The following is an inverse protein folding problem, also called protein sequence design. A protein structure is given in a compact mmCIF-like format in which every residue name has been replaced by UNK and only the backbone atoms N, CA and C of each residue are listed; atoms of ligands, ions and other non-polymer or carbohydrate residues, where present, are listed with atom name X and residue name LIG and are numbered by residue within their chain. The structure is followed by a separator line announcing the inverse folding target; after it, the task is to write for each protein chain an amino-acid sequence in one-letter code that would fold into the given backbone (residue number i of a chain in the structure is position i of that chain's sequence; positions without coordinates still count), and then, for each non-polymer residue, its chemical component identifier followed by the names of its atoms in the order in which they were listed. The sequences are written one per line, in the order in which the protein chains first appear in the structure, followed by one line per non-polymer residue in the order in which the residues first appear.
data_IF_836732230985
#
_entry.id   IF_836732230985
#
_cell.length_a   1.000
_cell.length_b   1.000
_cell.length_c   1.000
_cell.angle_alpha   90.00
_cell.angle_beta   90.00
_cell.angle_gamma   90.00
#
_symmetry.space_group_name_H-M   'P 1'
#
loop_
_entity.id
_entity.type
_entity.pdbx_description
1 polymer ?
#
# COMPACT_ATOMS: atom_id res chain seq x y z
N UNK A 1 -8.59 -11.08 11.93
CA UNK A 1 -7.28 -10.80 10.59
C UNK A 1 -7.58 -10.48 9.46
N UNK A 2 -7.46 -10.10 8.54
CA UNK A 2 -8.23 -10.16 7.33
C UNK A 2 -7.11 -11.23 6.08
N UNK A 3 -7.63 -12.26 5.53
CA UNK A 3 -7.22 -13.06 4.58
C UNK A 3 -6.29 -12.83 3.54
N UNK A 4 -6.36 -11.62 3.20
CA UNK A 4 -5.35 -11.65 1.75
C UNK A 4 -5.01 -9.99 2.17
N UNK A 5 -4.42 -9.90 2.03
CA UNK A 5 -3.26 -8.47 1.93
C UNK A 5 -3.31 -7.20 1.08
N UNK A 6 -3.69 -7.92 -0.46
CA UNK A 6 -3.27 -7.75 -1.28
C UNK A 6 -4.39 -7.68 -2.09
N UNK A 7 -5.42 -7.49 -2.44
CA UNK A 7 -6.70 -7.64 -3.84
C UNK A 7 -6.42 -6.84 -5.17
N UNK A 8 -5.81 -7.42 -6.28
CA UNK A 8 -5.63 -7.03 -7.38
C UNK A 8 -7.10 -7.02 -8.12
N UNK A 9 -7.57 -6.32 -8.96
CA UNK A 9 -8.19 -6.63 -10.00
C UNK A 9 -7.51 -5.90 -11.75
N UNK A 10 -7.86 -6.73 -12.68
CA UNK A 10 -7.07 -6.34 -14.11
C UNK A 10 -8.59 -6.33 -15.21
N UNK A 11 -8.37 -5.73 -15.59
CA UNK A 11 -9.12 -5.42 -17.41
C UNK A 11 -8.56 -5.08 -18.49
N UNK A 12 -8.77 -5.47 -19.13
CA UNK A 12 -7.77 -5.78 -20.96
C UNK A 12 -9.18 -4.91 -21.53
N UNK A 13 -8.67 -3.40 -21.79
CA UNK A 13 -9.13 -3.03 -22.90
C UNK A 13 -8.72 -2.62 -24.54
N UNK A 14 -8.88 -3.36 -25.23
CA UNK A 14 -7.93 -3.38 -26.32
C UNK A 14 -5.96 -3.62 -26.07
N UNK A 15 -5.16 -3.15 -26.42
CA UNK A 15 -4.20 -3.56 -25.99
C UNK A 15 -3.35 -2.70 -24.90
N UNK A 16 -4.73 -2.25 -23.94
CA UNK A 16 -3.88 -2.50 -22.56
C UNK A 16 -4.42 -2.52 -21.45
N UNK A 17 -3.64 -3.16 -20.52
CA UNK A 17 -4.52 -3.89 -19.66
C UNK A 17 -4.55 -2.49 -17.90
N UNK A 18 -6.29 -2.34 -17.75
CA UNK A 18 -5.81 -1.79 -16.40
C UNK A 18 -5.57 -2.32 -15.52
N UNK A 19 -5.18 -1.89 -14.09
CA UNK A 19 -4.67 -2.63 -12.96
C UNK A 19 -5.42 -2.06 -11.83
N UNK A 20 -5.84 -2.37 -11.01
CA UNK A 20 -6.32 -1.94 -10.07
C UNK A 20 -6.11 -3.03 -8.39
N UNK A 21 -4.84 -2.55 -7.91
CA UNK A 21 -4.56 -2.83 -6.25
C UNK A 21 -5.21 -2.45 -5.08
N UNK A 22 -5.81 -3.05 -4.41
CA UNK A 22 -6.27 -2.70 -3.23
C UNK A 22 -5.34 -3.56 -1.83
N UNK A 23 -4.84 -2.25 -1.19
CA UNK A 23 -3.97 -2.98 -0.03
C UNK A 23 -4.12 -2.48 1.48
N UNK A 24 -4.52 -4.02 2.16
CA UNK A 24 -4.84 -3.18 3.49
C UNK A 24 -3.79 -3.16 4.66
N UNK A 25 -3.64 -1.75 4.52
CA UNK A 25 -2.83 -1.81 5.69
C UNK A 25 -3.13 -0.72 6.52
N UNK A 26 -3.08 -0.98 7.86
CA UNK A 26 -3.09 0.37 8.81
C UNK A 26 -2.78 1.35 8.45
N UNK A 27 -1.65 1.95 7.36
CA UNK A 27 -0.76 3.16 7.15
C UNK A 27 -0.83 4.15 8.79
N UNK A 28 -0.34 3.76 9.36
CA UNK A 28 0.17 4.66 10.91
C UNK A 28 1.31 5.19 10.72
N UNK A 29 1.02 6.57 10.98
CA UNK A 29 1.98 8.06 10.21
C UNK A 29 3.04 8.03 11.64
N UNK A 30 2.72 7.95 12.17
CA UNK A 30 3.91 7.95 13.53
C UNK A 30 3.26 9.20 14.61
N UNK A 31 2.09 9.78 13.95
CA UNK A 31 1.46 11.02 14.77
C UNK A 31 1.12 11.20 15.82
N UNK A 32 0.27 9.90 15.79
CA UNK A 32 -0.59 9.71 16.70
C UNK A 32 -0.16 9.20 18.38
N UNK A 33 -0.79 9.62 19.14
CA UNK A 33 -0.47 9.32 20.52
C UNK A 33 -1.42 8.26 20.97
N UNK A 34 -1.06 7.39 21.98
CA UNK A 34 -1.48 6.16 22.95
C UNK A 34 -1.93 7.11 23.65
N UNK A 35 -3.85 6.82 24.02
CA UNK A 35 -4.31 7.49 24.92
C UNK A 35 -4.06 7.40 26.37
N UNK A 36 -3.42 6.14 26.51
CA UNK A 36 -3.04 5.40 27.97
C UNK A 36 -1.56 6.07 28.51
N UNK A 37 -0.92 6.26 27.51
CA UNK A 37 0.20 6.10 27.61
C UNK A 37 1.15 7.73 27.38
N UNK A 38 0.42 8.28 26.81
CA UNK A 38 0.82 9.44 26.43
C UNK A 38 2.23 9.34 25.08
N UNK A 39 2.40 9.03 25.02
CA UNK A 39 3.57 8.54 23.94
C UNK A 39 3.38 8.54 22.25
N UNK A 40 4.34 8.78 21.89
CA UNK A 40 3.64 8.42 19.91
C UNK A 40 3.92 6.89 19.38
N UNK A 41 2.94 6.72 18.98
CA UNK A 41 3.08 5.22 18.35
C UNK A 41 3.75 5.48 17.18
N UNK A 42 4.63 4.20 16.51
CA UNK A 42 5.81 3.80 16.08
C UNK A 42 5.15 4.16 14.60
N UNK A 43 5.75 5.16 13.44
CA UNK A 43 5.16 4.82 12.35
C UNK A 43 5.05 3.36 11.21
N UNK A 44 4.41 3.06 11.07
CA UNK A 44 3.90 1.73 10.12
C UNK A 44 3.58 1.81 9.10
N UNK A 45 3.62 1.87 7.30
CA UNK A 45 2.90 2.39 6.27
C UNK A 45 3.88 1.67 5.22
N UNK A 46 3.33 1.61 3.89
CA UNK A 46 3.68 0.92 3.33
C UNK A 46 4.80 2.00 2.42
N UNK A 47 6.19 1.54 2.24
CA UNK A 47 7.00 2.62 2.13
C UNK A 47 7.38 2.34 0.38
N UNK A 48 7.29 1.32 -0.15
CA UNK A 48 7.87 0.75 -1.91
C UNK A 48 6.27 -0.16 -1.85
N UNK A 49 6.10 0.08 -2.91
CA UNK A 49 5.26 -0.89 -3.68
C UNK A 49 6.16 -0.90 -6.00
N UNK A 50 6.34 -2.05 -5.32
CA UNK A 50 7.39 -3.05 -6.81
C UNK A 50 5.93 -3.15 -7.46
N UNK A 51 5.55 -3.38 -9.19
CA UNK A 51 4.91 -4.09 -10.16
C UNK A 51 5.77 -4.36 -11.05
N UNK A 52 5.71 -5.66 -11.21
CA UNK A 52 6.98 -6.31 -12.24
C UNK A 52 5.63 -7.34 -13.07
N UNK A 53 5.74 -6.85 -14.66
CA UNK A 53 5.24 -7.85 -15.28
C UNK A 53 6.38 -8.81 -15.89
N UNK A 54 6.26 -9.79 -15.86
CA UNK A 54 7.24 -10.99 -16.67
C UNK A 54 8.86 -10.25 -16.11
N UNK A 55 8.71 -10.23 -15.25
CA UNK A 55 10.08 -9.97 -14.53
C UNK A 55 10.90 -8.88 -15.23
N UNK A 56 10.08 -7.76 -15.52
CA UNK A 56 10.24 -6.27 -15.71
C UNK A 56 9.47 -5.24 -15.06
N UNK A 57 10.14 -4.41 -14.15
CA UNK A 57 9.56 -3.64 -13.29
C UNK A 57 8.67 -2.81 -14.48
N UNK A 58 7.73 -2.58 -13.92
CA UNK A 58 6.76 -1.68 -14.47
C UNK A 58 5.98 -0.15 -13.88
N UNK A 59 6.42 -0.32 -12.67
CA UNK A 59 6.20 0.48 -11.52
C UNK A 59 6.72 0.37 -10.31
N UNK A 60 7.51 1.34 -9.82
CA UNK A 60 8.47 1.51 -8.70
C UNK A 60 7.31 2.79 -7.73
N UNK A 61 7.17 3.07 -6.89
CA UNK A 61 6.30 3.92 -6.15
C UNK A 61 6.95 4.00 -4.87
N UNK A 62 7.55 4.98 -4.45
CA UNK A 62 8.00 5.28 -2.65
C UNK A 62 6.81 6.27 -2.44
N UNK A 63 6.08 5.61 -1.62
CA UNK A 63 5.48 6.18 -0.25
C UNK A 63 5.65 7.04 0.99
N UNK A 64 4.31 7.89 1.18
CA UNK A 64 4.90 8.60 2.31
C UNK A 64 3.72 8.54 3.56
N UNK A 65 4.01 8.80 4.69
CA UNK A 65 2.94 8.93 5.98
C UNK A 65 1.82 9.85 5.37
N UNK A 66 2.02 10.34 4.51
CA UNK A 66 0.36 10.79 3.53
C UNK A 66 -0.33 10.07 3.00
N UNK A 67 -0.29 8.78 2.46
CA UNK A 67 -0.77 8.07 1.55
C UNK A 67 -1.47 7.25 2.71
N UNK A 68 -3.36 6.85 1.47
CA UNK A 68 -4.30 6.19 2.54
C UNK A 68 -4.64 5.00 1.52
#
# INVERSE_FOLDING_TARGET
MAKKKIRIRAKVKGDVTEIKALMSHPMETGLRKNKKTGEKIPAHFIQDVICEHKGTQVLVAHWGVAIS
#
